data_IF_269288369804
#
_entry.id   IF_269288369804
#
_cell.length_a   1.000
_cell.length_b   1.000
_cell.length_c   1.000
_cell.angle_alpha   90.00
_cell.angle_beta   90.00
_cell.angle_gamma   90.00
#
_symmetry.space_group_name_H-M   'P 1'
#
loop_
_entity.id
_entity.type
_entity.pdbx_description
1 polymer ?
#
# COMPACT_ATOMS: atom_id res chain seq x y z
N UNK A 1 5.66 7.97 -6.04
CA UNK A 1 5.67 9.51 -6.43
C UNK A 1 5.79 9.53 -8.20
N UNK A 2 5.27 10.53 -8.42
CA UNK A 2 5.58 10.46 -10.12
C UNK A 2 6.98 10.76 -10.15
N UNK A 3 7.30 10.21 -11.68
CA UNK A 3 8.78 11.02 -12.26
C UNK A 3 8.76 12.20 -12.66
N UNK A 4 9.59 13.03 -12.07
CA UNK A 4 9.40 14.55 -12.65
C UNK A 4 10.42 14.80 -13.91
N UNK A 5 11.09 13.44 -14.51
CA UNK A 5 11.26 13.82 -15.47
C UNK A 5 10.01 13.47 -16.50
N UNK A 6 8.98 12.73 -16.08
CA UNK A 6 7.70 12.25 -17.18
C UNK A 6 7.04 13.98 -16.99
N UNK A 7 6.92 14.02 -15.64
CA UNK A 7 6.09 15.29 -15.22
C UNK A 7 6.49 16.21 -16.47
N UNK A 8 7.96 16.79 -16.97
CA UNK A 8 8.46 17.76 -17.27
C UNK A 8 8.01 16.89 -18.88
N UNK A 9 8.01 16.27 -19.39
CA UNK A 9 8.10 16.27 -21.10
C UNK A 9 6.73 15.84 -21.77
N UNK A 10 5.97 15.34 -20.20
CA UNK A 10 4.57 14.69 -20.82
C UNK A 10 3.36 15.19 -20.21
N UNK A 11 3.55 16.51 -19.44
CA UNK A 11 2.74 17.19 -17.88
C UNK A 11 0.98 16.71 -18.31
N UNK A 12 0.47 18.02 -19.87
CA UNK A 12 -0.92 17.32 -20.29
C UNK A 12 -1.00 16.04 -20.09
N UNK A 13 -0.28 15.00 -20.57
CA UNK A 13 -0.89 13.31 -20.90
C UNK A 13 -0.78 12.83 -19.27
N UNK A 14 -0.21 13.44 -18.55
CA UNK A 14 0.46 13.01 -17.07
C UNK A 14 -1.34 13.42 -16.24
N UNK A 15 -1.27 15.18 -16.45
CA UNK A 15 -2.45 15.26 -15.96
C UNK A 15 -4.15 15.13 -16.55
N UNK A 16 -4.02 14.57 -17.45
CA UNK A 16 -5.09 13.97 -18.45
C UNK A 16 -5.62 12.59 -17.85
N UNK A 17 -4.75 11.91 -17.27
CA UNK A 17 -4.88 10.71 -16.74
C UNK A 17 -5.35 10.84 -15.32
N UNK A 18 -4.32 11.49 -14.52
CA UNK A 18 -5.11 12.28 -13.16
C UNK A 18 -6.21 12.65 -13.01
N UNK A 19 -7.05 13.78 -13.50
CA UNK A 19 -7.72 13.64 -13.96
C UNK A 19 -9.36 13.17 -13.98
N UNK A 20 -8.76 12.14 -14.05
CA UNK A 20 -10.10 10.51 -14.69
C UNK A 20 -9.88 10.46 -12.73
N UNK A 21 -9.31 10.33 -11.93
CA UNK A 21 -9.53 9.83 -10.79
C UNK A 21 -10.09 10.70 -9.95
N UNK A 22 -10.91 12.02 -10.78
CA UNK A 22 -12.02 12.87 -10.02
C UNK A 22 -11.18 13.85 -8.67
N UNK A 23 -9.81 13.78 -8.38
CA UNK A 23 -9.17 14.54 -7.38
C UNK A 23 -8.98 15.90 -7.85
N UNK A 24 -8.71 16.83 -6.61
CA UNK A 24 -8.69 17.94 -6.47
C UNK A 24 -6.74 18.07 -7.34
N UNK A 25 -6.43 18.46 -8.24
CA UNK A 25 -5.04 18.26 -9.18
C UNK A 25 -4.43 19.77 -9.24
N UNK A 26 -5.36 20.90 -8.46
CA UNK A 26 -5.04 22.50 -8.40
C UNK A 26 -3.40 22.46 -7.86
N UNK A 27 -2.87 21.58 -7.29
CA UNK A 27 -1.67 22.09 -6.51
C UNK A 27 -1.02 21.50 -7.68
N UNK A 28 -0.73 20.70 -8.59
CA UNK A 28 -0.10 20.44 -9.32
C UNK A 28 0.03 21.30 -10.72
N UNK A 29 -1.05 22.05 -10.85
CA UNK A 29 -0.79 23.71 -12.06
C UNK A 29 0.28 23.95 -11.44
N UNK A 30 1.16 24.31 -10.13
CA UNK A 30 2.52 25.04 -9.44
C UNK A 30 3.45 24.51 -10.47
N UNK A 31 3.82 23.20 -10.71
CA UNK A 31 4.49 22.15 -10.83
C UNK A 31 5.21 22.57 -11.99
N UNK A 32 4.74 23.50 -13.15
CA UNK A 32 6.08 24.21 -14.57
C UNK A 32 6.97 24.95 -13.80
N UNK A 33 6.11 26.35 -13.03
CA UNK A 33 6.87 27.13 -13.08
C UNK A 33 8.16 26.89 -11.46
N UNK A 34 7.54 26.21 -10.85
CA UNK A 34 8.24 25.62 -9.75
C UNK A 34 9.49 24.63 -10.34
N UNK A 35 9.52 24.11 -10.40
CA UNK A 35 10.44 23.41 -11.54
C UNK A 35 11.43 24.21 -12.44
N UNK A 36 10.76 25.17 -13.29
CA UNK A 36 11.86 26.04 -13.47
C UNK A 36 12.52 26.85 -12.54
N UNK A 37 11.87 27.00 -11.75
CA UNK A 37 12.39 28.06 -10.74
C UNK A 37 14.00 27.32 -10.08
N UNK A 38 13.31 26.06 -9.83
CA UNK A 38 14.32 24.93 -9.10
C UNK A 38 15.66 25.20 -10.40
N UNK A 39 15.28 24.77 -11.00
CA UNK A 39 16.12 24.70 -12.58
C UNK A 39 17.34 25.83 -12.63
N UNK A 40 16.52 27.40 -12.60
CA UNK A 40 17.19 28.43 -12.66
C UNK A 40 18.23 29.05 -11.46
N UNK A 41 17.48 27.94 -10.44
CA UNK A 41 18.35 28.64 -9.05
C UNK A 41 19.90 27.65 -8.82
N UNK A 42 19.58 26.27 -9.46
CA UNK A 42 21.06 25.03 -9.92
C UNK A 42 21.35 25.67 -10.70
N UNK A 43 21.04 26.18 -12.01
CA UNK A 43 22.40 26.80 -12.74
C UNK A 43 22.67 28.18 -11.80
N UNK A 44 22.32 29.10 -11.19
CA UNK A 44 22.74 30.37 -11.05
C UNK A 44 23.70 29.69 -9.57
N UNK A 45 23.27 28.70 -9.01
CA UNK A 45 24.28 28.30 -7.55
C UNK A 45 25.35 27.77 -8.43
N UNK A 46 25.54 26.75 -8.90
CA UNK A 46 26.54 26.01 -9.83
C UNK A 46 27.50 27.48 -10.53
N UNK A 47 27.54 28.31 -11.28
CA UNK A 47 27.69 29.12 -11.79
C UNK A 47 28.88 30.04 -10.88
N UNK A 48 28.14 30.40 -9.94
CA UNK A 48 28.48 31.32 -8.38
C UNK A 48 29.35 30.80 -7.55
N UNK A 49 29.45 28.99 -7.50
CA UNK A 49 30.16 28.06 -6.99
C UNK A 49 31.50 28.23 -7.95
N UNK A 50 31.17 27.82 -9.09
CA UNK A 50 32.31 27.83 -10.20
C UNK A 50 33.68 29.34 -9.95
N UNK A 51 32.99 29.78 -9.94
CA UNK A 51 33.67 31.30 -10.16
C UNK A 51 34.27 31.68 -8.68
N UNK A 52 33.31 31.34 -7.73
CA UNK A 52 34.10 32.08 -6.62
C UNK A 52 35.21 30.47 -6.21
N UNK A 53 35.61 29.48 -6.34
CA UNK A 53 36.33 28.52 -6.62
C UNK A 53 37.45 29.19 -7.98
N UNK A 54 37.41 29.39 -8.71
CA UNK A 54 38.63 29.68 -9.75
C UNK A 54 39.11 31.29 -9.20
N UNK A 55 38.48 31.97 -9.08
CA UNK A 55 38.56 33.42 -8.08
C UNK A 55 39.35 33.29 -6.63
N UNK A 56 38.74 32.16 -5.99
CA UNK A 56 39.69 31.90 -4.71
C UNK A 56 41.32 31.34 -5.01
N UNK A 57 41.30 30.51 -5.94
CA UNK A 57 42.53 30.22 -6.51
C UNK A 57 43.21 31.12 -6.89
N UNK A 58 43.33 31.77 -7.83
CA UNK A 58 43.35 33.23 -8.44
C UNK A 58 44.11 34.20 -7.17
N UNK A 59 42.85 34.52 -6.38
CA UNK A 59 43.83 35.17 -4.71
C UNK A 59 45.12 34.53 -3.90
N UNK A 60 44.72 33.28 -4.02
CA UNK A 60 45.86 32.36 -3.42
C UNK A 60 47.12 32.78 -3.80
N UNK A 61 46.73 33.05 -5.23
CA UNK A 61 48.51 32.80 -6.26
C UNK A 61 48.94 34.64 -6.42
N UNK A 62 48.02 35.76 -5.76
CA UNK A 62 48.15 36.78 -5.75
C UNK A 62 48.68 37.02 -4.52
N UNK A 63 48.14 36.58 -3.33
CA UNK A 63 48.71 36.93 -1.76
C UNK A 63 50.42 35.95 -1.77
N UNK A 64 50.56 34.95 -2.84
CA UNK A 64 51.93 34.29 -3.19
C UNK A 64 52.75 35.39 -3.87
N UNK A 65 52.39 36.12 -4.54
CA UNK A 65 52.90 37.07 -5.39
C UNK A 65 53.07 38.47 -4.60
N UNK A 66 52.68 38.45 -3.52
CA UNK A 66 53.00 39.79 -2.71
C UNK A 66 51.73 41.15 -3.75
N UNK A 67 50.86 40.77 -4.17
CA UNK A 67 50.11 41.60 -4.92
C UNK A 67 48.60 41.62 -4.38
N UNK A 68 48.19 42.95 -4.29
CA UNK A 68 46.72 43.44 -3.06
C UNK A 68 45.52 42.52 -3.78
N UNK A 69 45.25 42.02 -3.21
CA UNK A 69 43.54 40.55 -3.33
C UNK A 69 42.73 41.63 -2.87
N UNK A 70 42.45 42.65 -1.94
CA UNK A 70 41.96 42.87 -1.07
C UNK A 70 39.98 43.32 -2.29
N UNK A 71 40.05 43.77 -2.77
CA UNK A 71 38.93 43.36 -3.84
C UNK A 71 38.35 42.81 -4.35
N UNK A 72 38.85 41.79 -4.76
CA UNK A 72 38.78 40.21 -5.12
C UNK A 72 38.32 39.19 -3.92
N UNK A 73 39.09 39.62 -2.77
CA UNK A 73 38.65 38.84 -1.08
C UNK A 73 36.73 39.15 -1.24
N UNK A 74 36.83 41.03 -1.22
CA UNK A 74 35.37 41.44 -0.39
C UNK A 74 34.22 40.94 -1.68
N UNK A 75 34.65 41.26 -3.01
CA UNK A 75 33.88 40.33 -4.07
C UNK A 75 33.51 38.56 -3.74
N UNK A 76 34.83 38.02 -3.44
CA UNK A 76 34.00 36.79 -2.96
C UNK A 76 33.08 36.20 -1.99
N UNK A 77 33.13 37.30 -0.84
CA UNK A 77 32.75 37.64 0.16
C UNK A 77 30.79 37.91 0.00
N UNK A 78 30.96 38.53 -1.30
CA UNK A 78 29.60 39.23 -1.48
C UNK A 78 28.64 37.47 -2.32
N UNK A 79 29.72 37.46 -3.13
CA UNK A 79 29.51 36.10 -3.79
C UNK A 79 29.03 34.72 -2.87
N UNK A 80 29.87 34.58 -1.88
CA UNK A 80 29.25 33.69 -0.32
C UNK A 80 28.06 34.00 -0.18
N UNK A 81 27.90 35.18 0.31
CA UNK A 81 26.17 35.72 0.70
C UNK A 81 25.42 35.23 -0.61
N UNK A 82 25.73 35.43 -1.90
CA UNK A 82 24.61 35.52 -3.15
C UNK A 82 24.28 33.98 -3.02
N UNK A 83 25.31 33.03 -2.90
CA UNK A 83 25.46 31.71 -2.69
C UNK A 83 24.14 31.37 -1.83
N UNK A 84 24.30 31.80 -0.52
CA UNK A 84 23.73 31.31 0.52
C UNK A 84 21.89 31.97 0.40
N UNK A 85 21.91 33.12 0.08
CA UNK A 85 20.34 33.40 -0.52
C UNK A 85 19.60 32.57 -1.57
N UNK A 86 20.35 31.56 -2.44
CA UNK A 86 19.98 31.04 -3.34
C UNK A 86 19.94 29.59 -3.38
N UNK A 87 20.68 29.07 -2.09
CA UNK A 87 20.75 27.96 -1.38
C UNK A 87 19.09 27.94 -0.78
N UNK A 88 19.14 28.92 -0.25
CA UNK A 88 17.81 29.04 0.87
C UNK A 88 16.30 29.04 -0.23
N UNK A 89 16.61 30.14 -0.89
CA UNK A 89 15.87 29.72 -2.06
C UNK A 89 15.55 28.45 -2.45
N UNK A 90 16.47 28.20 -3.23
CA UNK A 90 16.54 26.69 -3.60
C UNK A 90 15.98 25.67 -2.88
N UNK A 91 16.14 25.36 -1.66
CA UNK A 91 15.65 24.57 -0.74
C UNK A 91 14.04 24.76 -0.21
N UNK A 92 13.24 26.24 -0.62
CA UNK A 92 12.35 26.50 0.10
C UNK A 92 11.18 26.26 -1.56
N UNK A 93 11.87 26.25 -2.59
CA UNK A 93 11.38 25.62 -3.89
C UNK A 93 10.94 23.95 -4.12
N UNK A 94 12.47 23.75 -3.23
CA UNK A 94 12.66 22.02 -3.27
C UNK A 94 11.36 21.16 -2.26
N UNK A 95 11.12 22.17 -1.25
CA UNK A 95 10.29 21.99 -0.26
C UNK A 95 8.66 21.93 -1.06
N UNK A 96 8.44 22.93 -1.53
CA UNK A 96 6.95 23.20 -1.72
C UNK A 96 7.54 21.84 -3.47
N UNK A 97 7.73 21.66 -4.72
CA UNK A 97 7.81 20.68 -5.18
C UNK A 97 7.29 19.72 -4.77
N UNK A 98 8.42 19.08 -3.23
CA UNK A 98 7.97 17.92 -2.64
C UNK A 98 6.97 17.75 -2.03
N UNK A 99 6.26 18.58 -1.27
CA UNK A 99 5.05 18.90 -0.78
C UNK A 99 3.82 18.38 -1.67
N UNK A 100 3.97 18.96 -3.05
CA UNK A 100 3.00 18.60 -3.98
C UNK A 100 3.43 17.34 -4.89
N UNK A 101 4.37 16.57 -5.09
CA UNK A 101 4.89 15.19 -5.66
C UNK A 101 4.10 14.26 -4.82
N UNK A 102 4.43 14.01 -3.19
CA UNK A 102 3.91 13.68 -2.20
C UNK A 102 2.43 13.69 -1.82
N UNK A 103 1.54 14.39 -2.40
CA UNK A 103 0.16 14.28 -2.32
C UNK A 103 -1.04 14.10 -4.01
N UNK A 104 0.10 13.90 -5.13
CA UNK A 104 -0.52 13.30 -5.89
C UNK A 104 -0.41 12.23 -6.14
N UNK A 105 -1.85 11.39 -6.31
CA UNK A 105 -1.72 10.18 -6.89
C UNK A 105 -0.78 9.21 -7.62
N UNK A 106 -1.01 7.71 -7.81
CA UNK A 106 -0.22 7.65 -8.84
C UNK A 106 -1.37 7.34 -10.39
N UNK A 107 -0.37 7.79 -11.00
CA UNK A 107 -1.43 7.52 -12.47
C UNK A 107 -2.27 6.43 -12.92
N UNK A 108 -3.59 6.08 -13.10
CA UNK A 108 -4.44 4.71 -13.45
C UNK A 108 -4.00 4.26 -15.13
N UNK A 109 -3.35 3.14 -14.81
CA UNK A 109 -3.06 2.38 -16.42
C UNK A 109 -4.35 3.07 -17.03
N UNK A 110 -3.90 2.70 -18.53
CA UNK A 110 -4.83 3.10 -19.61
C UNK A 110 -6.24 2.05 -19.45
N UNK A 111 -5.77 0.40 -18.92
CA UNK A 111 -6.95 -0.67 -18.82
C UNK A 111 -7.72 0.01 -17.71
N UNK A 112 -8.13 1.12 -16.71
CA UNK A 112 -8.74 1.05 -15.73
C UNK A 112 -9.73 1.91 -16.50
N UNK A 113 -10.93 1.04 -16.38
CA UNK A 113 -12.60 1.91 -16.83
C UNK A 113 -12.87 3.07 -15.92
N UNK A 114 -13.55 4.23 -16.51
CA UNK A 114 -13.84 5.39 -15.97
C UNK A 114 -15.02 5.06 -15.17
N UNK A 115 -15.04 5.52 -14.00
CA UNK A 115 -16.15 5.72 -12.80
C UNK A 115 -16.28 6.54 -12.05
N UNK A 116 -17.04 6.95 -11.22
CA UNK A 116 -16.87 7.81 -10.15
C UNK A 116 -17.02 7.19 -8.58
N UNK A 117 -17.57 6.10 -8.16
CA UNK A 117 -17.13 4.98 -7.31
C UNK A 117 -17.56 3.76 -7.62
N UNK A 118 -17.49 3.15 -6.04
CA UNK A 118 -17.46 1.47 -6.07
C UNK A 118 -18.56 0.82 -7.14
N UNK A 119 -19.40 1.12 -7.02
CA UNK A 119 -20.87 1.48 -7.79
C UNK A 119 -20.73 0.99 -9.42
N UNK A 120 -19.56 1.62 -9.68
CA UNK A 120 -19.13 1.55 -10.93
C UNK A 120 -18.36 0.48 -11.80
N UNK A 121 -17.86 -0.15 -10.78
CA UNK A 121 -16.61 -1.33 -10.79
C UNK A 121 -17.08 -2.09 -12.08
N UNK A 122 -16.35 -2.96 -12.44
CA UNK A 122 -16.35 -4.17 -13.56
C UNK A 122 -16.49 -5.29 -13.07
N UNK A 123 -17.33 -6.29 -12.90
CA UNK A 123 -17.15 -7.89 -13.07
C UNK A 123 -16.13 -8.44 -13.63
N UNK A 124 -15.36 -9.04 -13.78
CA UNK A 124 -14.71 -9.65 -14.49
C UNK A 124 -14.30 -10.78 -14.74
N UNK A 125 -15.14 -11.67 -13.56
CA UNK A 125 -15.40 -13.57 -13.62
C UNK A 125 -16.19 -13.44 -12.26
N UNK A 126 -16.70 -14.62 -11.64
CA UNK A 126 -17.33 -15.20 -11.03
C UNK A 126 -16.49 -16.89 -10.65
N UNK A 127 -16.71 -17.69 -9.14
CA UNK A 127 -16.52 -18.56 -9.03
C UNK A 127 -17.38 -19.09 -8.09
N UNK A 128 -17.70 -20.29 -7.91
CA UNK A 128 -18.60 -21.11 -7.00
C UNK A 128 -20.23 -20.32 -6.89
N UNK A 129 -21.10 -21.71 -7.01
CA UNK A 129 -22.57 -21.08 -6.77
C UNK A 129 -22.81 -20.23 -5.17
N UNK A 130 -23.57 -19.62 -5.62
CA UNK A 130 -24.13 -18.64 -4.47
C UNK A 130 -24.51 -19.67 -3.53
N UNK A 131 -24.46 -19.64 -2.24
CA UNK A 131 -24.79 -20.31 -1.08
C UNK A 131 -26.57 -19.99 -1.11
N UNK A 132 -27.42 -21.38 -0.89
CA UNK A 132 -28.57 -21.11 -0.70
C UNK A 132 -29.17 -22.03 0.11
N UNK A 133 -29.81 -21.31 1.25
CA UNK A 133 -30.67 -22.49 2.48
C UNK A 133 -32.42 -22.54 2.58
N UNK A 134 -32.26 -23.59 3.14
CA UNK A 134 -33.65 -23.79 3.15
C UNK A 134 -34.49 -23.37 4.78
N UNK A 135 -33.40 -22.24 5.56
CA UNK A 135 -33.92 -22.22 6.55
C UNK A 135 -33.31 -20.54 6.69
N UNK A 136 -33.89 -19.27 7.17
CA UNK A 136 -33.15 -18.05 7.39
C UNK A 136 -32.03 -18.33 8.14
N UNK A 137 -30.74 -17.59 7.35
CA UNK A 137 -29.23 -17.88 7.72
C UNK A 137 -29.22 -16.82 8.77
N UNK A 138 -28.02 -16.94 9.46
CA UNK A 138 -27.74 -15.99 10.56
C UNK A 138 -26.67 -15.32 10.64
N UNK A 139 -26.43 -13.63 10.58
CA UNK A 139 -25.45 -13.14 10.26
C UNK A 139 -24.10 -13.50 10.91
N UNK A 140 -22.88 -13.66 10.94
CA UNK A 140 -21.56 -13.93 11.39
C UNK A 140 -21.85 -13.61 13.10
N UNK A 141 -22.25 -12.18 13.24
CA UNK A 141 -22.01 -11.98 14.73
C UNK A 141 -22.81 -12.32 15.62
N UNK A 142 -24.36 -12.35 14.97
CA UNK A 142 -25.48 -13.45 15.86
C UNK A 142 -24.87 -14.49 16.02
N UNK A 143 -24.60 -15.23 15.00
CA UNK A 143 -24.36 -17.39 14.74
C UNK A 143 -22.55 -16.85 15.79
N UNK A 144 -21.90 -16.31 15.83
CA UNK A 144 -20.69 -16.38 16.32
C UNK A 144 -20.74 -15.93 17.97
N UNK A 145 -21.61 -15.12 18.32
CA UNK A 145 -22.28 -15.39 19.50
C UNK A 145 -23.00 -16.07 20.21
N UNK A 146 -24.13 -17.04 19.63
CA UNK A 146 -24.59 -17.69 20.22
C UNK A 146 -23.65 -19.21 20.29
N UNK A 147 -22.50 -19.34 18.78
CA UNK A 147 -21.41 -20.37 19.55
C UNK A 147 -20.85 -20.23 20.47
N UNK A 148 -20.64 -18.92 20.89
CA UNK A 148 -19.60 -18.19 22.04
C UNK A 148 -17.86 -18.35 21.74
N UNK A 149 -18.02 -18.33 20.26
CA UNK A 149 -16.74 -18.04 19.76
C UNK A 149 -16.68 -16.43 19.18
N UNK A 150 -17.21 -15.64 19.39
CA UNK A 150 -16.76 -14.50 18.94
C UNK A 150 -17.63 -13.19 20.09
N UNK A 151 -17.12 -12.69 21.07
CA UNK A 151 -17.64 -11.60 22.07
C UNK A 151 -17.11 -10.33 21.73
N UNK A 152 -18.06 -9.65 21.14
CA UNK A 152 -18.34 -8.02 20.77
C UNK A 152 -18.58 -7.38 22.00
N UNK A 153 -19.27 -7.66 23.36
CA UNK A 153 -19.92 -6.87 24.29
C UNK A 153 -18.15 -6.84 25.27
N UNK A 154 -17.37 -8.06 25.56
CA UNK A 154 -16.21 -7.82 25.93
C UNK A 154 -15.12 -7.04 25.95
N UNK A 155 -15.18 -7.52 24.42
CA UNK A 155 -13.99 -6.32 23.43
C UNK A 155 -14.48 -4.80 23.61
N UNK A 156 -16.26 -4.31 23.33
CA UNK A 156 -16.18 -3.30 23.84
C UNK A 156 -15.95 -2.42 25.13
N UNK A 157 -16.03 -3.48 26.03
CA UNK A 157 -15.98 -3.03 27.82
C UNK A 157 -14.16 -2.98 27.53
N UNK A 158 -13.12 -3.14 26.91
CA UNK A 158 -11.92 -3.57 26.72
C UNK A 158 -11.35 -2.55 26.26
N UNK A 159 -11.65 -2.02 24.71
CA UNK A 159 -11.01 -1.70 23.95
C UNK A 159 -11.50 -0.63 23.37
N UNK A 160 -13.20 -0.63 23.23
CA UNK A 160 -14.41 0.07 22.19
C UNK A 160 -14.48 -0.26 20.99
N UNK A 161 -15.76 0.54 20.54
CA UNK A 161 -16.18 -0.12 19.22
C UNK A 161 -15.26 -0.84 18.16
N UNK A 162 -15.81 -1.91 17.32
CA UNK A 162 -14.97 -2.02 16.55
C UNK A 162 -13.61 -3.11 16.68
N UNK A 163 -13.80 -3.71 18.03
CA UNK A 163 -13.18 -4.63 18.52
C UNK A 163 -13.91 -5.76 18.79
N UNK A 164 -13.22 -7.12 18.71
CA UNK A 164 -13.68 -8.23 18.79
C UNK A 164 -12.91 -9.25 19.75
N UNK A 165 -13.32 -10.04 20.69
CA UNK A 165 -12.64 -11.25 21.22
C UNK A 165 -12.95 -12.25 20.75
N UNK A 166 -12.23 -13.21 19.86
CA UNK A 166 -12.04 -14.78 19.36
C UNK A 166 -12.07 -15.35 20.63
N UNK A 167 -13.13 -16.63 20.65
CA UNK A 167 -12.64 -17.26 21.69
C UNK A 167 -13.30 -19.31 21.65
N UNK A 168 -12.42 -19.70 22.05
CA UNK A 168 -12.55 -21.19 21.94
C UNK A 168 -11.56 -21.68 20.59
N UNK A 169 -13.05 -22.35 19.74
CA UNK A 169 -12.19 -22.78 18.40
C UNK A 169 -12.57 -21.36 17.67
N UNK A 170 -13.93 -20.29 17.74
CA UNK A 170 -13.53 -19.45 17.01
C UNK A 170 -11.89 -18.60 16.80
N UNK A 171 -10.94 -18.54 17.72
CA UNK A 171 -9.80 -18.39 17.89
C UNK A 171 -9.00 -19.59 16.97
N UNK A 172 -9.38 -19.99 17.15
CA UNK A 172 -8.70 -21.55 16.00
C UNK A 172 -8.49 -21.18 15.50
N UNK A 173 -10.05 -21.33 14.62
CA UNK A 173 -10.48 -20.90 13.16
C UNK A 173 -9.72 -19.61 12.83
N UNK A 174 -9.79 -18.82 13.20
CA UNK A 174 -8.81 -17.59 13.18
C UNK A 174 -7.36 -18.03 12.72
N UNK A 175 -6.59 -18.60 13.36
CA UNK A 175 -5.41 -19.18 13.72
C UNK A 175 -4.73 -20.42 12.52
N UNK A 176 -5.81 -21.23 12.22
CA UNK A 176 -5.92 -22.37 11.24
C UNK A 176 -6.01 -21.38 9.79
N UNK A 177 -7.02 -20.41 9.69
CA UNK A 177 -6.84 -19.69 8.24
C UNK A 177 -5.52 -18.77 8.23
N UNK A 178 -4.88 -18.03 9.06
CA UNK A 178 -3.58 -17.75 9.00
C UNK A 178 -2.56 -18.91 8.67
N UNK A 179 -2.53 -19.76 9.32
CA UNK A 179 -1.30 -21.11 8.89
C UNK A 179 -1.59 -21.67 7.27
N UNK A 180 -3.15 -21.83 7.51
CA UNK A 180 -3.59 -22.10 6.16
C UNK A 180 -2.93 -21.43 4.80
N UNK A 181 -3.37 -20.40 4.69
CA UNK A 181 -2.90 -19.08 3.76
C UNK A 181 -1.18 -19.09 3.81
N UNK A 182 -0.79 -19.20 4.86
CA UNK A 182 0.63 -19.06 4.41
C UNK A 182 1.62 -20.53 4.11
N UNK A 183 1.31 -21.37 4.51
CA UNK A 183 1.81 -22.56 4.18
C UNK A 183 1.01 -22.72 2.52
N UNK A 184 -0.12 -22.21 2.19
CA UNK A 184 -0.26 -21.92 0.56
C UNK A 184 0.45 -21.36 -0.25
N UNK A 185 0.58 -20.28 0.35
CA UNK A 185 1.64 -18.87 -0.10
C UNK A 185 2.97 -19.27 -0.31
N UNK A 186 3.69 -20.43 0.98
CA UNK A 186 5.40 -20.60 0.88
C UNK A 186 5.70 -21.49 -0.29
N UNK A 187 4.50 -22.58 0.13
CA UNK A 187 4.85 -24.36 -0.13
C UNK A 187 4.59 -24.11 -1.38
N UNK A 188 3.32 -23.79 -1.98
CA UNK A 188 2.71 -23.56 -3.44
C UNK A 188 2.75 -22.75 -4.56
N UNK A 189 3.22 -21.52 -3.55
CA UNK A 189 3.17 -20.33 -4.59
C UNK A 189 4.62 -19.47 -4.80
N UNK A 190 5.44 -20.15 -3.89
CA UNK A 190 6.89 -20.06 -3.95
C UNK A 190 7.11 -18.50 -3.25
N UNK A 191 6.30 -18.30 -2.21
CA UNK A 191 6.63 -16.69 -1.48
C UNK A 191 7.65 -17.74 -0.59
N UNK A 192 8.57 -16.30 -0.15
CA UNK A 192 9.12 -16.44 1.13
C UNK A 192 8.44 -15.79 2.42
N UNK A 193 8.23 -16.62 3.69
CA UNK A 193 7.47 -15.76 4.32
C UNK A 193 8.28 -15.04 5.10
N UNK A 194 8.01 -13.46 5.79
CA UNK A 194 8.86 -13.00 6.35
C UNK A 194 7.58 -12.60 7.98
N UNK A 195 8.31 -12.60 9.48
CA UNK A 195 7.74 -12.15 10.30
C UNK A 195 8.23 -9.95 10.56
N UNK A 196 7.22 -9.16 10.09
CA UNK A 196 7.34 -8.17 10.15
C UNK A 196 7.34 -7.70 11.64
N UNK A 197 7.93 -6.15 12.00
CA UNK A 197 8.00 -5.22 13.26
C UNK A 197 6.11 -4.89 12.33
N UNK A 198 5.43 -4.41 13.56
CA UNK A 198 4.06 -4.09 13.42
C UNK A 198 3.89 -2.64 13.68
N UNK A 199 5.17 -2.06 14.23
CA UNK A 199 5.52 -0.44 14.60
C UNK A 199 6.60 -0.26 13.65
N UNK A 200 6.22 0.58 12.85
CA UNK A 200 6.84 1.17 11.56
C UNK A 200 7.39 2.75 12.32
N UNK A 201 8.89 2.94 11.40
CA UNK A 201 8.82 4.76 11.18
C UNK A 201 8.08 5.48 10.41
N UNK A 202 8.10 6.92 10.44
CA UNK A 202 7.50 7.64 9.68
C UNK A 202 7.49 7.03 7.85
N UNK A 203 9.51 7.27 7.57
CA UNK A 203 9.84 6.60 6.41
C UNK A 203 8.80 5.58 5.24
N UNK A 204 8.85 4.93 6.27
CA UNK A 204 8.46 3.27 5.72
C UNK A 204 7.16 3.98 5.37
N UNK A 205 5.92 3.97 6.25
CA UNK A 205 4.74 4.29 5.29
C UNK A 205 4.96 5.82 4.58
N UNK A 206 5.67 6.64 4.48
CA UNK A 206 5.73 7.77 3.31
C UNK A 206 6.27 6.71 1.91
N UNK A 207 7.20 5.94 2.14
CA UNK A 207 7.56 5.08 0.95
C UNK A 207 6.22 4.36 0.52
N UNK A 208 5.33 3.73 1.51
CA UNK A 208 3.88 2.86 0.57
C UNK A 208 2.85 3.68 0.47
N UNK A 209 3.02 5.14 0.98
CA UNK A 209 2.23 6.61 0.09
C UNK A 209 0.98 6.44 1.65
N UNK A 210 1.32 5.63 2.57
CA UNK A 210 0.38 6.09 3.60
C UNK A 210 0.34 7.76 3.62
N UNK A 211 1.79 8.00 4.12
CA UNK A 211 1.85 9.50 4.65
C UNK A 211 2.38 9.97 2.92
N UNK A 212 2.09 11.50 3.15
CA UNK A 212 1.20 12.43 4.11
C UNK A 212 -0.20 12.10 4.54
N UNK A 213 -0.65 11.84 3.14
CA UNK A 213 -2.39 11.64 2.66
C UNK A 213 -3.33 11.19 3.69
N UNK A 214 -2.91 9.74 4.27
CA UNK A 214 -3.36 9.37 5.04
C UNK A 214 -3.38 9.30 6.74
N UNK A 215 -2.87 10.44 7.13
CA UNK A 215 -2.25 10.14 8.47
C UNK A 215 -3.13 10.09 9.79
N UNK A 216 -4.63 10.60 9.37
CA UNK A 216 -5.66 10.26 10.25
C UNK A 216 -6.08 8.90 10.02
N UNK A 217 -6.04 7.84 8.97
CA UNK A 217 -6.03 6.91 9.23
C UNK A 217 -5.53 5.49 9.94
N UNK A 218 -4.41 6.40 10.31
CA UNK A 218 -3.21 5.61 11.24
C UNK A 218 -3.17 5.79 12.88
N UNK A 219 -2.75 4.92 13.54
CA UNK A 219 -2.53 4.66 14.83
C UNK A 219 -1.10 5.26 15.48
N UNK A 220 -0.90 6.64 16.00
CA UNK A 220 0.25 6.88 16.34
C UNK A 220 0.50 6.94 17.73
N UNK A 221 2.16 6.25 18.19
CA UNK A 221 2.80 6.47 19.20
C UNK A 221 3.53 7.48 19.36
N UNK A 222 2.95 8.80 19.98
CA UNK A 222 3.49 9.75 19.75
C UNK A 222 4.67 10.20 20.40
N UNK A 223 5.13 9.88 21.36
CA UNK A 223 6.43 10.04 21.77
C UNK A 223 7.73 8.98 21.32
N UNK A 224 7.53 7.99 20.82
CA UNK A 224 8.26 7.52 19.42
C UNK A 224 8.19 7.78 18.23
N UNK A 225 7.56 8.79 17.85
CA UNK A 225 7.38 9.08 16.43
C UNK A 225 7.06 7.43 15.35
N UNK A 226 6.47 6.22 15.83
CA UNK A 226 6.37 4.66 15.54
C UNK A 226 4.67 5.01 15.03
N UNK A 227 4.37 4.11 14.04
CA UNK A 227 3.19 4.09 13.66
C UNK A 227 2.60 2.37 13.56
N UNK A 228 1.36 2.24 14.40
CA UNK A 228 1.12 0.71 13.89
C UNK A 228 0.58 0.30 12.14
N UNK A 229 1.21 -0.30 11.96
CA UNK A 229 1.06 -0.99 10.42
C UNK A 229 -0.57 -0.99 10.01
N UNK A 230 -1.23 -0.30 9.55
CA UNK A 230 -2.57 -0.78 8.56
C UNK A 230 -2.20 -2.21 7.84
N UNK A 231 -1.40 -2.42 7.34
CA UNK A 231 -0.88 -3.85 6.62
C UNK A 231 0.34 -4.24 6.63
N UNK A 232 0.90 -5.20 6.27
CA UNK A 232 1.85 -5.96 6.20
C UNK A 232 2.36 -5.17 5.13
N UNK A 233 2.03 -4.94 3.74
CA UNK A 233 2.33 -4.27 2.65
C UNK A 233 3.51 -3.01 3.09
N UNK A 234 3.09 -2.64 3.91
CA UNK A 234 4.10 -0.98 4.41
C UNK A 234 5.56 -1.73 4.64
N UNK A 235 5.88 -2.53 6.19
CA UNK A 235 7.02 -3.25 6.48
C UNK A 235 7.69 -4.03 5.55
N UNK A 236 6.69 -4.93 4.33
CA UNK A 236 7.05 -6.04 3.24
C UNK A 236 7.87 -5.03 2.44
N UNK A 237 7.09 -4.01 1.58
CA UNK A 237 7.61 -3.47 0.86
C UNK A 237 8.86 -2.28 0.92
N UNK A 238 9.06 -2.23 2.24
CA UNK A 238 10.30 -1.35 2.52
C UNK A 238 11.10 -2.29 3.06
N UNK A 239 11.29 -3.30 3.33
CA UNK A 239 12.08 -4.50 3.73
C UNK A 239 13.57 -4.16 2.67
N UNK A 240 12.90 -3.77 1.37
CA UNK A 240 15.12 -3.23 0.20
C UNK A 240 14.40 -1.64 -0.11
N UNK A 241 13.92 -1.15 1.15
CA UNK A 241 14.25 0.37 0.85
C UNK A 241 15.85 1.10 0.50
N UNK A 242 16.01 1.82 0.08
CA UNK A 242 17.55 2.50 -0.35
C UNK A 242 18.65 1.82 -1.06
N UNK A 243 17.60 0.33 -1.58
CA UNK A 243 18.97 -0.95 -1.53
C UNK A 243 18.67 -1.01 -3.46
N UNK A 244 19.66 -1.44 -3.76
CA UNK A 244 19.70 -1.40 -5.47
C UNK A 244 19.99 -3.41 -5.53
N UNK A 245 19.00 -4.00 -5.89
CA UNK A 245 18.57 -5.81 -6.28
C UNK A 245 19.25 -5.91 -7.15
N UNK A 246 19.34 -7.16 -7.53
CA UNK A 246 20.32 -7.57 -8.89
C UNK A 246 18.76 -8.20 -9.24
N UNK A 247 19.15 -7.89 -10.83
CA UNK A 247 17.80 -8.09 -11.70
C UNK A 247 17.54 -9.65 -12.07
N UNK A 248 18.50 -10.35 -11.46
CA UNK A 248 18.45 -11.40 -11.61
C UNK A 248 17.94 -12.75 -10.35
N UNK A 249 17.67 -11.40 -9.36
CA UNK A 249 16.82 -11.76 -8.59
C UNK A 249 14.83 -11.82 -8.83
N UNK A 250 14.63 -11.03 -9.20
CA UNK A 250 13.45 -10.43 -9.94
C UNK A 250 12.41 -11.84 -10.30
N UNK A 251 11.87 -12.00 -10.06
CA UNK A 251 10.99 -11.41 -8.93
C UNK A 251 11.00 -12.37 -7.18
N UNK A 252 10.94 -10.84 -6.90
CA UNK A 252 11.02 -11.53 -5.48
C UNK A 252 9.89 -11.03 -4.90
N UNK A 253 9.51 -12.02 -3.85
CA UNK A 253 8.09 -12.59 -3.84
C UNK A 253 8.01 -12.83 -2.09
N UNK A 254 7.44 -11.67 -1.20
CA UNK A 254 7.00 -12.13 -0.13
C UNK A 254 5.31 -12.62 0.44
N UNK A 255 5.06 -13.40 1.72
CA UNK A 255 4.14 -13.87 2.01
C UNK A 255 4.33 -12.83 3.86
N UNK A 256 3.44 -12.23 4.45
CA UNK A 256 3.31 -12.17 5.60
C UNK A 256 2.19 -12.29 6.38
N UNK A 257 2.21 -12.53 7.70
CA UNK A 257 1.36 -12.42 8.76
C UNK A 257 1.13 -11.32 9.29
N UNK A 258 0.08 -10.48 9.61
CA UNK A 258 -0.20 -9.23 11.04
C UNK A 258 -1.34 -9.38 11.51
N UNK A 259 -1.52 -8.79 12.57
CA UNK A 259 -2.38 -7.43 12.72
C UNK A 259 -2.27 -6.32 12.30
N UNK A 260 -3.21 -5.98 11.64
CA UNK A 260 -3.56 -4.67 11.11
C UNK A 260 -4.28 -3.51 11.90
N UNK A 261 -3.99 -2.31 11.83
CA UNK A 261 -4.37 -1.46 12.95
C UNK A 261 -4.96 -0.32 12.18
N UNK A 262 -6.24 0.06 11.79
CA UNK A 262 -6.36 1.37 11.02
C UNK A 262 -7.80 2.34 12.07
N UNK A 263 -7.66 3.21 12.08
CA UNK A 263 -8.60 4.32 12.43
C UNK A 263 -10.06 3.96 12.16
N UNK A 264 -9.89 4.29 10.85
CA UNK A 264 -11.81 4.29 10.10
C UNK A 264 -12.39 5.27 10.36
N UNK A 265 -11.29 6.78 10.48
CA UNK A 265 -11.88 7.55 10.54
C UNK A 265 -12.58 7.91 9.12
N UNK A 266 -14.02 8.38 9.05
CA UNK A 266 -14.62 8.81 8.01
C UNK A 266 -16.12 7.75 7.92
N UNK A 267 -15.59 6.01 8.63
CA UNK A 267 -16.40 5.21 8.60
C UNK A 267 -17.60 5.11 9.35
N UNK A 268 -18.18 6.53 9.94
CA UNK A 268 -19.61 6.47 10.70
C UNK A 268 -20.45 6.38 10.39
N UNK A 269 -21.45 4.78 10.64
CA UNK A 269 -22.82 4.52 10.84
C UNK A 269 -22.48 3.04 9.92
N UNK A 270 -21.38 2.88 8.54
CA UNK A 270 -20.85 1.86 7.98
C UNK A 270 -20.51 0.58 8.58
N UNK A 271 -21.15 -0.36 8.29
CA UNK A 271 -20.73 -1.82 8.61
C UNK A 271 -20.39 -1.77 10.32
N UNK A 272 -21.37 -1.27 11.55
CA UNK A 272 -21.04 -1.30 12.76
C UNK A 272 -21.01 -2.56 13.10
N UNK A 273 -21.57 -3.14 12.46
CA UNK A 273 -21.50 -4.71 13.74
C UNK A 273 -20.92 -6.07 12.50
N UNK A 274 -19.95 -6.59 13.26
CA UNK A 274 -19.29 -7.95 12.88
C UNK A 274 -18.08 -7.71 12.82
N UNK A 275 -17.24 -8.32 11.75
CA UNK A 275 -16.28 -8.48 11.12
C UNK A 275 -15.41 -7.93 10.13
N UNK A 276 -16.43 -7.40 9.97
CA UNK A 276 -16.09 -6.84 8.22
C UNK A 276 -15.14 -5.44 8.26
N UNK A 277 -15.58 -4.65 9.75
CA UNK A 277 -14.70 -3.30 9.63
C UNK A 277 -14.23 -3.13 10.91
N UNK A 278 -13.05 -3.46 11.67
CA UNK A 278 -12.89 -3.43 12.66
C UNK A 278 -11.52 -2.48 12.60
N UNK A 279 -10.93 -1.68 14.10
CA UNK A 279 -10.06 -1.01 13.91
C UNK A 279 -8.69 -2.27 14.02
N UNK A 280 -8.84 -3.22 14.79
CA UNK A 280 -7.91 -4.37 14.50
C UNK A 280 -8.45 -5.60 13.68
N UNK A 281 -7.42 -6.08 12.67
CA UNK A 281 -7.61 -7.09 12.19
C UNK A 281 -6.60 -7.82 11.57
N UNK A 282 -6.69 -9.30 11.31
CA UNK A 282 -5.67 -10.00 10.81
C UNK A 282 -5.51 -10.01 9.58
N UNK A 283 -4.74 -10.34 8.42
CA UNK A 283 -4.61 -10.79 7.30
C UNK A 283 -2.99 -10.81 6.69
N UNK A 284 -3.21 -12.27 5.90
CA UNK A 284 -2.00 -12.53 5.32
C UNK A 284 -1.74 -11.67 3.64
N UNK A 285 -0.56 -11.35 3.39
CA UNK A 285 -0.26 -10.46 2.91
C UNK A 285 0.81 -11.09 1.73
N UNK A 286 0.42 -10.67 0.40
CA UNK A 286 1.41 -10.71 -0.95
C UNK A 286 1.93 -9.94 -1.08
N UNK A 287 3.40 -9.57 -1.33
CA UNK A 287 3.90 -8.82 -2.02
C UNK A 287 5.19 -9.37 -3.05
N UNK A 288 5.18 -8.26 -4.21
CA UNK A 288 5.96 -8.49 -5.13
C UNK A 288 6.57 -7.44 -5.76
N UNK A 289 8.01 -7.76 -5.47
CA UNK A 289 9.18 -6.91 -6.53
C UNK A 289 9.46 -7.27 -7.93
N UNK A 290 9.40 -6.86 -8.79
CA UNK A 290 9.13 -7.27 -9.97
C UNK A 290 9.59 -5.93 -11.08
N UNK A 291 10.51 -6.56 -12.42
CA UNK A 291 11.04 -5.56 -13.67
C UNK A 291 9.73 -4.84 -13.87
N UNK A 292 9.87 -3.96 -14.61
CA UNK A 292 8.19 -3.03 -15.00
C UNK A 292 7.93 -4.01 -15.83
N UNK A 293 8.14 -4.52 -17.25
CA UNK A 293 7.97 -4.94 -17.98
C UNK A 293 7.02 -6.60 -18.03
N UNK A 294 7.22 -6.92 -16.75
CA UNK A 294 6.16 -8.34 -16.17
C UNK A 294 5.42 -7.68 -15.45
N UNK A 295 5.23 -6.63 -14.62
CA UNK A 295 3.92 -6.41 -13.73
C UNK A 295 2.55 -6.80 -14.18
N UNK A 296 1.92 -6.39 -15.26
CA UNK A 296 1.04 -6.64 -15.27
C UNK A 296 0.56 -8.49 -15.13
N UNK A 297 1.64 -8.82 -15.76
CA UNK A 297 1.29 -10.19 -15.40
C UNK A 297 1.68 -10.81 -14.52
N UNK A 298 2.25 -10.19 -13.44
CA UNK A 298 2.53 -10.44 -12.42
C UNK A 298 1.23 -10.30 -10.91
N UNK A 299 0.74 -9.04 -12.02
CA UNK A 299 -0.73 -8.79 -11.26
C UNK A 299 -1.61 -9.80 -11.19
N UNK A 300 -1.60 -10.29 -12.83
CA UNK A 300 -2.47 -11.72 -12.61
C UNK A 300 -2.41 -13.05 -11.64
N UNK A 301 -0.93 -12.79 -11.72
CA UNK A 301 -0.86 -14.43 -11.00
C UNK A 301 -1.29 -14.08 -9.70
N UNK A 302 -0.97 -12.46 -9.01
CA UNK A 302 -1.03 -12.41 -7.09
C UNK A 302 -2.24 -12.01 -7.25
N UNK A 303 -3.68 -11.84 -7.77
CA UNK A 303 -4.72 -11.93 -7.83
C UNK A 303 -5.28 -13.86 -8.29
N UNK A 304 -5.12 -14.45 -8.82
CA UNK A 304 -4.52 -15.72 -9.08
C UNK A 304 -4.54 -16.80 -7.43
N UNK A 305 -3.55 -16.12 -6.81
CA UNK A 305 -2.79 -16.83 -5.63
C UNK A 305 -4.14 -16.54 -4.60
N UNK A 306 -4.19 -15.28 -4.66
CA UNK A 306 -5.55 -14.80 -3.84
C UNK A 306 -6.84 -15.53 -3.93
N UNK A 307 -6.96 -15.76 -5.20
CA UNK A 307 -8.57 -16.17 -5.49
C UNK A 307 -8.34 -17.96 -5.01
N UNK A 308 -7.27 -18.37 -5.56
CA UNK A 308 -7.09 -19.88 -4.67
C UNK A 308 -7.38 -20.23 -3.38
N UNK A 309 -6.86 -19.17 -2.58
CA UNK A 309 -6.98 -19.51 -1.21
C UNK A 309 -8.84 -19.76 -0.73
N UNK A 310 -9.98 -18.78 -1.45
CA UNK A 310 -11.46 -18.76 -1.85
C UNK A 310 -12.10 -20.10 -2.15
N UNK A 311 -11.11 -20.46 -3.85
CA UNK A 311 -11.13 -21.98 -4.22
C UNK A 311 -11.30 -23.03 -3.27
N UNK A 312 -10.14 -23.12 -2.40
CA UNK A 312 -9.98 -24.21 -1.83
C UNK A 312 -11.04 -24.19 -0.07
N UNK A 313 -11.14 -22.78 0.10
CA UNK A 313 -12.11 -23.39 1.00
C UNK A 313 -13.27 -23.12 0.32
N UNK A 314 -13.69 -23.11 -0.78
CA UNK A 314 -15.27 -23.63 -1.33
C UNK A 314 -16.14 -22.28 -1.13
N UNK A 315 -15.45 -21.37 -0.76
CA UNK A 315 -16.12 -19.89 -1.25
C UNK A 315 -17.09 -19.20 -2.40
N UNK A 316 -17.50 -19.25 -2.32
CA UNK A 316 -18.48 -18.67 -3.74
C UNK A 316 -17.60 -16.68 -3.90
N UNK A 317 -17.09 -16.29 -5.11
CA UNK A 317 -16.54 -14.90 -5.33
C UNK A 317 -16.63 -14.47 -6.41
N UNK A 318 -16.41 -12.94 -6.24
CA UNK A 318 -16.19 -12.87 -7.58
C UNK A 318 -15.09 -11.51 -7.83
N UNK A 319 -14.76 -11.38 -8.79
CA UNK A 319 -13.31 -10.15 -9.01
C UNK A 319 -13.80 -9.71 -9.81
N UNK A 320 -13.73 -7.64 -9.40
CA UNK A 320 -14.08 -6.67 -9.71
C UNK A 320 -12.85 -6.14 -9.77
N UNK A 321 -12.82 -5.40 -11.16
CA UNK A 321 -11.62 -4.03 -11.63
C UNK A 321 -12.05 -3.06 -11.29
N UNK A 322 -11.71 -2.23 -10.00
CA UNK A 322 -11.51 -1.24 -10.16
C UNK A 322 -11.93 -0.13 -10.81
N UNK A 323 -12.53 0.73 -10.80
CA UNK A 323 -12.97 2.01 -11.55
C UNK A 323 -12.24 3.57 -11.29
N UNK A 324 -11.53 4.18 -11.95
CA UNK A 324 -11.20 5.39 -11.48
C UNK A 324 -11.04 6.29 -10.31
N UNK A 325 -13.00 6.67 -9.77
CA UNK A 325 -13.25 6.79 -9.02
C UNK A 325 -12.57 5.85 -7.53
N UNK A 326 -12.65 4.55 -7.55
CA UNK A 326 -12.26 3.42 -6.46
C UNK A 326 -11.20 3.36 -6.40
N UNK A 327 -10.23 3.85 -7.23
CA UNK A 327 -8.81 3.62 -6.86
C UNK A 327 -7.88 4.04 -6.05
N UNK A 328 -7.36 3.45 -4.91
CA UNK A 328 -6.59 3.78 -4.19
C UNK A 328 -5.14 4.48 -4.59
N UNK A 329 -5.09 5.64 -3.92
CA UNK A 329 -3.74 6.80 -4.19
C UNK A 329 -2.69 6.30 -4.57
N UNK A 330 -2.53 4.83 -4.00
CA UNK A 330 -0.88 4.19 -4.33
C UNK A 330 -0.81 3.68 -6.11
N UNK A 331 -2.51 2.92 -6.55
CA UNK A 331 -2.70 2.14 -7.27
C UNK A 331 -2.34 2.51 -8.55
N UNK A 332 -2.00 2.24 -9.52
CA UNK A 332 -2.08 1.83 -11.24
C UNK A 332 -3.59 1.69 -11.37
N UNK A 333 -3.11 -0.09 -11.15
CA UNK A 333 -4.47 -0.75 -11.60
C UNK A 333 -5.10 -1.21 -10.47
N UNK A 334 -5.60 -2.12 -10.11
CA UNK A 334 -6.92 -2.97 -8.67
C UNK A 334 -7.99 -3.88 -9.11
N UNK A 335 -7.85 -4.68 -8.43
CA UNK A 335 -8.73 -6.20 -8.59
C UNK A 335 -9.21 -6.49 -7.21
N UNK A 336 -10.47 -6.30 -7.04
CA UNK A 336 -10.28 -6.73 -5.40
C UNK A 336 -11.33 -8.27 -5.96
N UNK A 337 -11.17 -9.30 -4.87
CA UNK A 337 -11.95 -10.16 -4.78
C UNK A 337 -12.69 -9.93 -3.53
N UNK A 338 -14.36 -10.05 -4.29
CA UNK A 338 -15.44 -9.89 -3.07
C UNK A 338 -15.85 -11.16 -2.94
N UNK A 339 -16.28 -11.70 -1.60
CA UNK A 339 -17.01 -13.16 -1.41
C UNK A 339 -18.10 -13.21 -0.91
N UNK A 340 -18.94 -13.99 -1.12
CA UNK A 340 -20.45 -14.18 -0.90
C UNK A 340 -20.76 -13.63 0.38
N UNK A 341 -21.72 -13.12 0.56
CA UNK A 341 -22.52 -13.08 2.52
C UNK A 341 -23.80 -13.51 2.31
N UNK A 342 -24.35 -14.62 2.35
CA UNK A 342 -25.80 -14.87 2.05
C UNK A 342 -26.81 -14.16 2.92
N UNK A 343 -26.31 -13.59 4.46
CA UNK A 343 -27.56 -12.88 5.40
C UNK A 343 -27.63 -11.59 4.63
N UNK A 344 -26.44 -11.10 3.80
CA UNK A 344 -26.40 -9.65 3.65
C UNK A 344 -27.09 -9.37 2.10
N UNK A 345 -27.15 -10.73 1.42
CA UNK A 345 -27.64 -11.29 -0.11
C UNK A 345 -26.37 -9.91 -1.05
N UNK A 346 -25.44 -10.16 -0.50
CA UNK A 346 -24.35 -9.18 -1.25
C UNK A 346 -22.69 -9.79 -1.46
N UNK A 347 -22.10 -9.28 -2.14
CA UNK A 347 -20.43 -9.50 -1.86
C UNK A 347 -20.06 -8.24 -1.46
N UNK A 348 -18.80 -9.20 -1.03
CA UNK A 348 -18.09 -8.27 -0.09
C UNK A 348 -16.53 -8.27 -0.10
N UNK A 349 -15.72 -7.26 -0.57
CA UNK A 349 -14.52 -7.23 -0.89
C UNK A 349 -14.05 -7.97 0.63
N UNK A 350 -12.90 -9.08 0.45
CA UNK A 350 -12.20 -10.11 0.80
C UNK A 350 -10.89 -9.97 0.66
N UNK A 351 -10.45 -9.20 -0.82
CA UNK A 351 -8.81 -9.10 -0.92
C UNK A 351 -8.80 -7.79 -1.84
N UNK A 352 -7.68 -7.36 -1.89
CA UNK A 352 -7.72 -6.27 -2.99
C UNK A 352 -6.01 -6.12 -3.65
N UNK A 353 -6.21 -6.71 -4.83
CA UNK A 353 -4.74 -6.77 -5.68
C UNK A 353 -4.38 -5.70 -6.25
N UNK A 354 -2.95 -5.31 -6.11
CA UNK A 354 -2.98 -3.77 -6.88
C UNK A 354 -1.78 -3.91 -7.45
N UNK A 355 -1.20 -3.23 -8.54
CA UNK A 355 0.00 -2.94 -9.24
C UNK A 355 0.44 -1.13 -9.00
N UNK A 356 1.44 -0.99 -8.54
CA UNK A 356 1.42 0.10 -8.07
C UNK A 356 2.54 0.95 -9.00
N UNK A 357 2.87 0.11 -10.29
CA UNK A 357 4.24 0.65 -11.17
C UNK A 357 5.33 0.72 -9.96
N UNK A 358 6.16 2.15 -10.85
CA UNK A 358 6.98 2.61 -9.58
C UNK A 358 6.73 3.78 -9.09
N UNK A 359 5.57 3.64 -8.23
CA UNK A 359 5.23 4.43 -7.26
C UNK A 359 5.47 4.43 -6.02
N UNK A 360 5.37 3.00 -5.49
CA UNK A 360 6.20 2.80 -4.03
C UNK A 360 7.92 2.98 -3.90
N UNK A 361 8.22 2.37 -4.93
CA UNK A 361 9.73 2.30 -5.70
C UNK A 361 10.24 3.26 -5.19
N UNK A 362 9.94 4.78 -5.87
CA UNK A 362 10.39 6.22 -6.18
C UNK A 362 10.62 6.56 -4.82
N UNK A 363 9.26 6.56 -3.83
CA UNK A 363 9.18 6.82 -2.66
C UNK A 363 10.43 6.31 -1.57
N UNK A 364 10.28 4.90 -1.82
CA UNK A 364 11.18 3.80 -1.14
C UNK A 364 12.70 4.02 -1.82
N UNK A 365 12.99 4.40 -2.88
CA UNK A 365 14.13 3.99 -3.30
C UNK A 365 14.53 2.98 -3.58
N UNK A 366 13.52 1.89 -3.73
CA UNK A 366 13.78 0.91 -4.33
C UNK A 366 14.14 0.73 -5.78
N UNK A 367 15.33 0.14 -6.04
CA UNK A 367 16.14 0.03 -7.33
C UNK A 367 16.68 -1.50 -7.90
N UNK A 368 17.10 -1.71 -8.74
CA UNK A 368 17.45 -3.02 -9.48
C UNK A 368 18.70 -2.49 -10.50
N UNK A 369 19.48 -3.47 -10.75
CA UNK A 369 19.77 -3.53 -11.89
C UNK A 369 19.82 -4.95 -12.77
N UNK A 370 19.51 -4.22 -14.48
CA UNK A 370 19.23 -5.93 -14.90
C UNK A 370 20.26 -6.19 -15.18
N UNK A 371 21.66 -6.16 -15.45
CA UNK A 371 22.94 -6.78 -15.51
C UNK A 371 24.28 -6.16 -14.87
N UNK A 372 25.45 -6.35 -14.76
CA UNK A 372 26.55 -5.93 -13.72
C UNK A 372 27.10 -4.72 -14.43
N UNK A 373 26.93 -3.38 -13.92
CA UNK A 373 27.13 -2.21 -14.80
C UNK A 373 26.20 -1.24 -15.23
N UNK A 374 24.97 -1.96 -15.71
CA UNK A 374 23.85 -0.90 -16.04
C UNK A 374 23.58 -0.40 -15.39
N UNK A 375 22.87 0.66 -15.91
CA UNK A 375 22.55 1.91 -14.72
C UNK A 375 21.33 1.60 -13.87
N UNK A 376 21.42 2.07 -12.82
CA UNK A 376 19.85 1.46 -11.91
C UNK A 376 18.57 1.94 -12.52
N UNK A 377 17.66 1.02 -12.52
CA UNK A 377 16.35 1.46 -12.49
C UNK A 377 15.29 1.17 -11.75
N UNK A 378 14.47 1.96 -11.31
CA UNK A 378 12.81 1.67 -10.33
C UNK A 378 12.22 0.19 -11.06
N UNK A 379 12.33 -0.72 -9.46
CA UNK A 379 11.29 -1.89 -9.44
C UNK A 379 9.90 -1.52 -9.82
N UNK A 380 9.15 -2.60 -10.32
CA UNK A 380 7.83 -2.50 -9.50
C UNK A 380 7.33 -3.32 -8.56
N UNK A 381 6.57 -2.39 -7.73
CA UNK A 381 6.04 -2.96 -6.75
C UNK A 381 3.96 -3.44 -6.62
N UNK A 382 4.49 -4.48 -6.20
CA UNK A 382 2.82 -5.19 -6.22
C UNK A 382 2.21 -5.79 -4.50
N UNK A 383 1.28 -5.43 -4.45
CA UNK A 383 0.46 -6.19 -3.35
C UNK A 383 -0.50 -6.60 -3.57
N UNK A 384 -1.28 -7.54 -2.53
CA UNK A 384 -2.78 -8.30 -2.58
C UNK A 384 -2.84 -8.91 -1.02
N UNK A 385 -3.92 -9.16 -0.43
CA UNK A 385 -4.48 -10.04 0.47
C UNK A 385 -4.18 -10.96 0.32
N UNK A 386 -4.20 -12.36 1.41
CA UNK A 386 -3.85 -13.27 0.54
C UNK A 386 -4.36 -14.28 1.46
N UNK A 387 -5.29 -13.63 2.18
CA UNK A 387 -6.54 -13.07 2.24
C UNK A 387 -7.12 -12.16 3.48
N UNK A 388 -7.80 -10.98 3.98
CA UNK A 388 -8.32 -10.70 4.64
C UNK A 388 -8.72 -11.89 5.97
N UNK A 389 -8.19 -12.17 7.27
CA UNK A 389 -8.96 -13.25 7.83
C UNK A 389 -10.12 -13.11 8.55
N UNK A 390 -10.05 -11.82 9.44
CA UNK A 390 -11.57 -11.85 9.84
C UNK A 390 -12.40 -11.72 8.95
N UNK A 391 -12.38 -11.32 7.72
CA UNK A 391 -13.60 -11.34 6.57
C UNK A 391 -13.81 -12.75 6.12
N UNK A 392 -12.63 -13.52 6.19
CA UNK A 392 -12.90 -14.56 5.91
C UNK A 392 -13.67 -16.20 6.90
N UNK A 393 -13.10 -15.33 8.09
CA UNK A 393 -14.03 -15.90 9.01
C UNK A 393 -15.94 -15.67 9.39
N UNK A 394 -15.77 -14.32 8.92
CA UNK A 394 -17.19 -13.88 8.47
C UNK A 394 -17.95 -14.70 7.40
N UNK A 395 -17.59 -14.99 6.20
CA UNK A 395 -17.39 -15.84 5.21
C UNK A 395 -17.88 -17.22 5.65
N UNK A 396 -16.75 -17.51 6.30
CA UNK A 396 -16.97 -18.91 6.68
C UNK A 396 -18.73 -19.12 7.59
N UNK A 397 -18.48 -18.48 8.82
CA UNK A 397 -19.76 -18.55 9.54
C UNK A 397 -20.84 -18.56 8.99
N UNK A 398 -20.99 -17.44 8.15
CA UNK A 398 -22.46 -17.14 7.22
C UNK A 398 -22.28 -18.33 6.18
N UNK A 399 -21.69 -18.68 5.08
CA UNK A 399 -21.91 -19.91 4.42
C UNK A 399 -21.80 -21.10 4.60
N UNK A 400 -21.14 -21.98 5.74
CA UNK A 400 -21.46 -23.11 5.77
C UNK A 400 -22.02 -23.35 7.60
N UNK A 401 -22.92 -22.25 7.82
CA UNK A 401 -23.74 -22.64 8.92
C UNK A 401 -25.13 -23.38 8.76
N UNK A 402 -25.54 -24.00 9.62
CA UNK A 402 -26.49 -25.03 9.41
C UNK A 402 -27.93 -24.60 10.54
N UNK A 403 -28.79 -25.45 10.04
CA UNK A 403 -30.16 -25.28 11.09
C UNK A 403 -30.26 -24.88 12.10
N UNK A 404 -29.19 -26.03 13.39
CA UNK A 404 -29.08 -26.35 14.10
C UNK A 404 -27.91 -24.81 15.22
N UNK A 405 -27.61 -24.13 13.98
CA UNK A 405 -26.41 -23.01 14.69
C UNK A 405 -25.26 -23.57 14.30
N UNK A 406 -24.80 -24.99 14.07
CA UNK A 406 -23.50 -25.28 13.54
C UNK A 406 -22.96 -24.62 12.58
N UNK A 407 -21.66 -24.76 12.38
CA UNK A 407 -20.88 -24.60 11.11
C UNK A 407 -19.81 -25.37 10.84
N UNK A 408 -19.83 -25.92 9.85
CA UNK A 408 -19.21 -26.68 9.09
C UNK A 408 -17.99 -26.61 8.98
N UNK A 409 -16.82 -26.95 9.05
CA UNK A 409 -15.25 -26.67 8.77
C UNK A 409 -15.12 -26.37 7.61
N UNK A 410 -14.89 -25.93 6.56
CA UNK A 410 -13.94 -26.26 5.73
C UNK A 410 -12.83 -27.32 5.06
N UNK A 411 -12.93 -28.19 4.53
CA UNK A 411 -12.16 -29.68 4.18
C UNK A 411 -11.02 -29.15 4.56
N UNK A 412 -10.52 -28.23 3.50
CA UNK A 412 -9.09 -27.89 3.82
C UNK A 412 -8.18 -27.27 5.09
N UNK A 413 -9.03 -26.36 5.83
CA UNK A 413 -9.25 -26.39 7.49
C UNK A 413 -8.90 -27.50 8.66
N UNK A 414 -9.72 -28.42 8.24
CA UNK A 414 -10.12 -30.10 9.68
C UNK A 414 -8.46 -30.04 9.67
N UNK A 415 -7.49 -30.16 8.99
CA UNK A 415 -5.83 -30.49 9.50
C UNK A 415 -6.00 -29.71 10.59
N UNK A 416 -5.72 -28.16 10.32
CA UNK A 416 -5.22 -27.19 11.38
C UNK A 416 -6.52 -27.11 12.60
N UNK A 417 -7.85 -27.52 11.98
CA UNK A 417 -8.59 -27.51 13.23
C UNK A 417 -8.27 -29.01 14.45
N UNK A 418 -7.39 -29.56 14.02
CA UNK A 418 -7.58 -30.81 14.55
C UNK A 418 -8.28 -31.71 14.01
N UNK A 419 -8.45 -32.31 13.07
CA UNK A 419 -9.52 -33.20 12.47
C UNK A 419 -10.97 -32.70 13.30
N UNK A 420 -11.29 -31.45 13.36
CA UNK A 420 -12.35 -31.23 14.05
C UNK A 420 -13.57 -31.08 12.43
N UNK A 421 -14.83 -31.46 12.26
CA UNK A 421 -15.85 -31.04 11.32
C UNK A 421 -16.72 -29.69 11.20
N UNK A 422 -16.89 -30.07 12.46
CA UNK A 422 -18.05 -28.78 12.81
C UNK A 422 -17.87 -27.94 14.19
N UNK A 423 -18.34 -26.88 14.27
CA UNK A 423 -18.05 -25.63 15.60
C UNK A 423 -19.11 -25.70 15.89
N UNK A 424 -19.62 -26.14 17.30
CA UNK A 424 -21.05 -26.29 18.29
C UNK A 424 -20.68 -25.87 19.68
#
# INVERSE_FOLDING_TARGET
MLDIKKLRTNFDEVKEKLARLGEDLTDLDQFGELDEKRRELIVKTEQLKAERNEVSQQIAQMKRNKENADEAILRMREVGEEIKVLETALHEVEEKLNYILMRIPNTPHDSVPQGDSDDENIEIRTWGDKTSFTFEPKPHWDLGTDLNILDFERAAKVAGSRFVFYRGLGARLERALISFMLDLHVDEHGYEELLPPQLVNRTSLTGTGQLPKFAEDLFHVEEEDYFLIPTSEVPVTNFHSDEIVDGSKLPITFTAYSANFRSEAGSAGRDTRGLIRQHQFNKVELVRLVKPEDSYEELEKLTGHAEKVLQLLELPYRVVKLCTGDLGFSSAKTYDLEVWMPTQNVYREISSCSNFEDFQARRAHIRYRKETGAKPEFVHTLNGSGVAVGRTVAAILENYQQEDGSVIIPKALRPYMGGKEVIK
#
